data_IF_680924513446
#
_entry.id   IF_680924513446
#
_cell.length_a   1.000
_cell.length_b   1.000
_cell.length_c   1.000
_cell.angle_alpha   90.00
_cell.angle_beta   90.00
_cell.angle_gamma   90.00
#
_symmetry.space_group_name_H-M   'P 1'
#
loop_
_entity.id
_entity.type
_entity.pdbx_description
1 polymer ?
#
# COMPACT_ATOMS: atom_id res chain seq x y z
N UNK A 1 -7.10 1.18 -11.64
CA UNK A 1 -6.61 0.76 -10.42
C UNK A 1 -7.75 0.84 -9.32
N UNK A 2 -7.92 -0.16 -8.23
CA UNK A 2 -8.97 -0.78 -7.49
C UNK A 2 -9.62 0.60 -6.86
N UNK A 3 -8.28 1.09 -6.10
CA UNK A 3 -8.88 2.12 -4.95
C UNK A 3 -9.33 3.35 -6.09
N UNK A 4 -8.44 3.91 -7.38
CA UNK A 4 -9.76 5.13 -7.77
C UNK A 4 -10.95 4.69 -8.59
N UNK A 5 -11.18 2.93 -8.65
CA UNK A 5 -12.35 2.80 -8.98
C UNK A 5 -13.43 2.88 -8.21
N UNK A 6 -13.42 2.47 -6.54
CA UNK A 6 -14.34 2.94 -5.23
C UNK A 6 -13.86 4.22 -5.60
N UNK A 7 -13.49 5.21 -5.42
CA UNK A 7 -13.57 6.43 -4.57
C UNK A 7 -13.68 7.30 -5.91
N UNK A 8 -14.79 8.50 -5.19
CA UNK A 8 -15.25 9.51 -6.77
C UNK A 8 -14.36 10.16 -6.78
N UNK A 9 -12.86 10.22 -7.29
CA UNK A 9 -11.80 10.92 -7.22
C UNK A 9 -12.14 12.17 -8.07
N UNK A 10 -12.86 12.09 -9.17
CA UNK A 10 -12.99 12.70 -9.94
C UNK A 10 -14.16 14.15 -9.71
N UNK A 11 -14.79 14.13 -8.35
CA UNK A 11 -15.74 14.71 -8.08
C UNK A 11 -14.80 15.97 -7.32
N UNK A 12 -13.79 15.76 -6.91
CA UNK A 12 -12.55 16.55 -6.52
C UNK A 12 -11.51 17.06 -7.13
N UNK A 13 -11.74 16.54 -8.43
CA UNK A 13 -10.35 17.27 -9.76
C UNK A 13 -9.46 16.50 -9.66
N UNK A 14 -9.08 15.11 -8.75
CA UNK A 14 -7.94 14.30 -8.74
C UNK A 14 -8.11 12.60 -9.60
N UNK A 15 -7.41 12.50 -10.54
CA UNK A 15 -7.10 11.27 -11.21
C UNK A 15 -5.94 10.48 -11.16
N UNK A 16 -5.90 8.98 -11.38
CA UNK A 16 -4.75 8.52 -12.03
C UNK A 16 -4.16 8.26 -13.10
N UNK A 17 -2.82 8.57 -13.49
CA UNK A 17 -2.52 8.41 -14.59
C UNK A 17 -2.08 7.01 -14.93
N UNK A 18 -1.82 6.37 -15.87
CA UNK A 18 -1.28 4.88 -16.63
C UNK A 18 0.00 4.66 -15.56
N UNK A 19 0.78 5.44 -15.46
CA UNK A 19 1.91 5.37 -14.36
C UNK A 19 1.76 4.82 -13.22
N UNK A 20 0.66 5.66 -12.17
CA UNK A 20 -0.20 5.10 -11.45
C UNK A 20 0.09 6.65 -10.59
N UNK A 21 0.49 7.69 -11.31
CA UNK A 21 0.43 8.78 -10.15
C UNK A 21 -1.09 9.50 -10.08
N UNK A 22 -1.06 10.39 -9.11
CA UNK A 22 -2.22 11.38 -9.07
C UNK A 22 -1.73 12.50 -9.35
N UNK A 23 -2.69 12.80 -10.23
CA UNK A 23 -2.69 14.29 -10.92
C UNK A 23 -4.01 14.80 -10.22
N UNK A 24 -3.43 16.02 -9.45
CA UNK A 24 -2.70 17.14 -9.41
C UNK A 24 -1.49 16.31 -8.69
N UNK A 25 -0.43 16.75 -9.19
CA UNK A 25 1.01 16.28 -8.30
C UNK A 25 0.75 16.43 -6.41
N UNK A 26 0.35 17.39 -6.23
CA UNK A 26 0.01 18.07 -4.96
C UNK A 26 -1.10 16.91 -4.32
N UNK A 27 -1.35 16.07 -4.30
CA UNK A 27 -1.88 15.23 -3.89
C UNK A 27 -1.46 13.83 -3.23
N UNK A 28 -2.75 13.64 -2.22
CA UNK A 28 -2.18 12.68 -1.53
C UNK A 28 -3.64 11.38 -1.30
N UNK A 29 -3.34 10.31 -1.56
CA UNK A 29 -4.11 8.96 -1.15
C UNK A 29 -3.95 8.41 0.09
N UNK A 30 -4.56 7.90 0.59
CA UNK A 30 -4.75 7.18 2.11
C UNK A 30 -5.41 5.95 2.32
N UNK A 31 -5.59 4.91 3.25
CA UNK A 31 -6.33 3.92 4.02
C UNK A 31 -6.65 4.13 4.84
N UNK A 32 -7.50 4.41 5.98
CA UNK A 32 -7.54 4.50 6.74
C UNK A 32 -8.17 2.90 7.47
N UNK A 33 -7.37 2.39 8.92
CA UNK A 33 -7.71 1.44 9.59
C UNK A 33 -7.77 1.91 10.78
N UNK A 34 -9.22 1.50 11.49
CA UNK A 34 -9.96 1.82 12.66
C UNK A 34 -9.13 0.61 13.95
N UNK A 35 -8.44 -0.08 13.43
CA UNK A 35 -8.16 -1.45 14.34
C UNK A 35 -6.93 -0.84 15.52
N UNK A 36 -7.13 -0.72 17.05
CA UNK A 36 -5.91 0.03 17.69
C UNK A 36 -5.00 -0.39 17.51
N UNK A 37 -5.03 -1.74 17.26
CA UNK A 37 -3.52 -2.19 16.75
C UNK A 37 -2.82 -2.32 14.93
N UNK A 38 -3.35 -1.24 14.70
CA UNK A 38 -2.84 -1.39 13.37
C UNK A 38 -1.86 -0.31 13.18
N UNK A 39 -0.42 -0.50 12.85
CA UNK A 39 0.39 -0.02 12.53
C UNK A 39 1.42 -0.10 11.58
N UNK A 40 2.03 1.07 10.83
CA UNK A 40 2.97 0.93 9.39
C UNK A 40 4.10 -0.07 9.68
N UNK A 41 4.30 -1.33 8.90
CA UNK A 41 5.52 -1.92 9.03
C UNK A 41 5.71 -2.00 7.47
N UNK A 42 6.95 -2.07 7.32
CA UNK A 42 7.56 -2.40 6.18
C UNK A 42 7.71 -4.02 5.89
N UNK A 43 7.44 -4.07 4.29
CA UNK A 43 6.57 -5.64 4.12
C UNK A 43 8.43 -6.15 3.77
N UNK A 44 9.22 -5.00 3.70
CA UNK A 44 10.53 -5.97 2.99
C UNK A 44 10.32 -6.78 2.08
N UNK A 45 11.96 -6.91 1.29
CA UNK A 45 11.94 -7.77 0.25
C UNK A 45 11.41 -9.23 0.15
N UNK A 46 11.01 -9.65 -0.74
CA UNK A 46 10.29 -11.32 -0.47
C UNK A 46 11.32 -11.92 -0.55
N UNK A 47 13.22 -11.96 -1.13
CA UNK A 47 14.00 -12.57 -0.76
C UNK A 47 14.52 -12.27 1.11
N UNK A 48 14.72 -11.22 1.60
CA UNK A 48 14.27 -11.11 3.06
C UNK A 48 13.38 -11.78 3.71
N UNK A 49 12.20 -12.24 3.67
CA UNK A 49 11.21 -12.66 4.39
C UNK A 49 11.52 -14.43 4.01
N UNK A 50 11.75 -14.79 2.40
CA UNK A 50 12.17 -16.20 2.29
C UNK A 50 13.41 -16.86 3.53
N UNK A 51 14.34 -15.92 3.02
CA UNK A 51 15.31 -16.31 3.98
C UNK A 51 14.91 -16.49 5.73
N UNK A 52 14.14 -15.41 6.34
CA UNK A 52 13.74 -15.24 7.53
C UNK A 52 12.92 -16.96 7.66
N UNK A 53 11.88 -17.32 7.02
CA UNK A 53 11.04 -18.01 6.91
C UNK A 53 11.72 -19.30 6.88
N UNK A 54 12.78 -19.60 6.03
CA UNK A 54 13.90 -20.58 5.99
C UNK A 54 14.75 -21.06 7.24
N UNK A 55 15.11 -19.82 7.89
CA UNK A 55 15.63 -20.05 9.50
C UNK A 55 14.49 -20.32 10.39
N UNK A 56 13.51 -19.76 9.97
CA UNK A 56 12.65 -20.23 11.41
C UNK A 56 12.22 -21.46 10.89
N UNK A 57 12.28 -22.13 10.09
CA UNK A 57 11.84 -23.84 9.54
C UNK A 57 13.17 -24.34 10.67
N UNK A 58 14.51 -23.97 10.36
CA UNK A 58 15.70 -24.60 10.54
C UNK A 58 15.85 -24.57 12.20
N UNK A 59 15.47 -23.89 12.62
CA UNK A 59 15.64 -23.28 14.50
C UNK A 59 15.01 -24.48 14.74
N UNK A 60 13.89 -25.13 14.61
CA UNK A 60 13.12 -26.23 15.50
C UNK A 60 12.87 -27.35 15.24
#
# INVERSE_FOLDING_TARGET
>A
AKLFNLLPAEQIGARLTEAFQIDPEQSTAAIVIHHPEAKYFSIGSARERAEADVAGIAAG
#
